data_IF_470052330417
#
_entry.id   IF_470052330417
#
_cell.length_a   1.000
_cell.length_b   1.000
_cell.length_c   1.000
_cell.angle_alpha   90.00
_cell.angle_beta   90.00
_cell.angle_gamma   90.00
#
_symmetry.space_group_name_H-M   'P 1'
#
loop_
_entity.id
_entity.type
_entity.pdbx_description
1 polymer ?
#
# COMPACT_ATOMS: atom_id res chain seq x y z
N UNK A 1 -5.36 14.52 -3.73
CA UNK A 1 -3.85 14.09 -3.74
C UNK A 1 -2.72 14.87 -5.03
N UNK A 2 -2.53 15.88 -4.49
CA UNK A 2 -1.50 16.82 -5.01
C UNK A 2 0.18 16.52 -4.91
N UNK A 3 0.30 15.96 -3.28
CA UNK A 3 1.97 14.97 -3.33
C UNK A 3 1.39 13.55 -2.93
N UNK A 4 2.52 12.47 -3.52
CA UNK A 4 2.42 11.19 -3.01
C UNK A 4 3.77 10.79 -2.70
N UNK A 5 4.63 11.24 -1.88
CA UNK A 5 5.67 11.43 -1.58
C UNK A 5 5.53 11.75 0.49
N UNK A 6 5.96 10.98 0.70
CA UNK A 6 5.94 11.07 2.60
C UNK A 6 7.60 11.39 2.88
N UNK A 7 7.87 11.30 3.93
CA UNK A 7 9.48 11.44 4.90
C UNK A 7 10.23 12.78 4.25
N UNK A 8 11.56 12.75 4.82
CA UNK A 8 12.53 13.77 4.66
C UNK A 8 13.86 12.78 4.04
N UNK A 9 14.23 12.31 4.94
CA UNK A 9 15.46 11.76 4.57
C UNK A 9 15.00 10.04 3.91
N UNK A 10 14.32 9.20 4.63
CA UNK A 10 13.65 8.69 4.21
C UNK A 10 12.31 8.71 3.97
N UNK A 11 12.58 8.84 1.97
CA UNK A 11 11.57 9.03 1.35
C UNK A 11 10.30 7.98 0.56
N UNK A 12 9.32 7.85 0.73
CA UNK A 12 8.00 7.25 0.32
C UNK A 12 7.09 7.70 -0.92
N UNK A 13 7.65 7.13 -2.01
CA UNK A 13 6.75 7.49 -3.19
C UNK A 13 6.11 6.52 -3.50
N UNK A 14 4.23 6.97 -3.31
CA UNK A 14 3.05 5.72 -4.13
C UNK A 14 3.42 6.26 -5.39
N UNK A 15 3.31 5.21 -6.11
CA UNK A 15 2.17 4.78 -7.23
C UNK A 15 1.17 4.05 -7.68
N UNK A 16 0.51 3.92 -8.51
CA UNK A 16 -0.50 3.03 -9.08
C UNK A 16 -2.19 3.42 -8.54
N UNK A 17 -2.82 3.04 -9.93
CA UNK A 17 -4.57 2.92 -9.43
C UNK A 17 -5.23 1.23 -9.04
N UNK A 18 -6.25 1.53 -8.57
CA UNK A 18 -6.65 0.03 -7.73
C UNK A 18 -7.20 -0.63 -9.01
N UNK A 19 -7.36 0.13 -10.07
CA UNK A 19 -7.48 -1.03 -11.07
C UNK A 19 -6.61 -0.84 -12.68
N UNK A 20 -5.47 -0.40 -11.91
CA UNK A 20 -4.61 -0.35 -13.18
C UNK A 20 -3.83 -1.69 -12.64
N UNK A 21 -2.87 -2.25 -13.69
CA UNK A 21 -1.83 -3.51 -13.76
C UNK A 21 -1.27 -3.91 -12.65
N UNK A 22 -0.30 -2.68 -11.97
CA UNK A 22 0.06 -2.79 -10.44
C UNK A 22 -0.23 -1.74 -9.55
N UNK A 23 0.25 -1.31 -8.54
CA UNK A 23 0.68 -0.39 -7.74
C UNK A 23 2.10 -0.50 -6.86
N UNK A 24 2.53 0.56 -6.54
CA UNK A 24 3.86 0.00 -5.97
C UNK A 24 4.26 1.33 -5.06
N UNK A 25 5.64 1.28 -4.91
CA UNK A 25 6.58 2.40 -3.90
C UNK A 25 8.00 2.61 -4.21
N UNK A 26 8.28 3.76 -4.57
CA UNK A 26 9.76 3.91 -4.30
C UNK A 26 10.18 4.46 -2.89
N UNK A 27 11.48 3.96 -2.44
CA UNK A 27 11.94 4.31 -1.33
C UNK A 27 13.53 4.79 -1.71
N UNK A 28 13.26 6.14 -1.25
CA UNK A 28 14.78 6.90 -1.52
C UNK A 28 15.47 7.30 0.20
N UNK A 29 16.51 7.15 0.18
CA UNK A 29 17.23 7.25 1.38
C UNK A 29 17.72 6.14 2.24
N UNK A 30 16.88 4.84 1.90
CA UNK A 30 17.58 3.47 2.97
C UNK A 30 19.01 3.68 2.78
N UNK A 31 19.67 3.47 4.45
CA UNK A 31 20.98 3.55 4.11
C UNK A 31 21.35 1.94 3.40
N UNK A 32 22.58 1.42 3.09
CA UNK A 32 22.72 0.61 2.34
C UNK A 32 23.62 -0.43 3.07
N UNK A 33 23.58 -1.48 2.95
CA UNK A 33 23.99 -2.76 3.93
C UNK A 33 22.75 -3.30 5.05
N UNK A 34 21.72 -2.66 4.82
CA UNK A 34 20.20 -3.22 5.92
C UNK A 34 19.67 -4.44 5.01
N UNK A 35 19.69 -5.32 5.72
CA UNK A 35 19.13 -6.80 5.29
C UNK A 35 17.67 -6.61 4.63
N UNK A 36 17.71 -6.76 3.77
CA UNK A 36 15.50 -6.78 3.22
C UNK A 36 15.81 -8.17 2.37
N UNK A 37 14.70 -8.51 2.14
CA UNK A 37 14.30 -10.27 1.74
C UNK A 37 12.73 -9.92 1.07
N UNK A 38 12.73 -10.13 0.08
CA UNK A 38 10.85 -10.54 -0.31
C UNK A 38 10.25 -10.96 1.06
N UNK A 39 10.75 -11.90 1.51
CA UNK A 39 9.74 -12.76 2.59
C UNK A 39 9.85 -11.79 3.45
N UNK A 40 10.67 -11.74 4.11
CA UNK A 40 10.34 -10.14 5.43
C UNK A 40 9.23 -9.24 5.23
N UNK A 41 9.09 -8.59 4.09
CA UNK A 41 8.14 -7.64 3.32
C UNK A 41 6.61 -8.48 3.57
N UNK A 42 6.99 -9.52 2.77
CA UNK A 42 5.85 -10.31 2.44
C UNK A 42 4.69 -10.76 3.74
N UNK A 43 5.73 -10.92 5.13
CA UNK A 43 5.00 -11.06 6.46
C UNK A 43 3.78 -9.94 6.37
N UNK A 44 4.39 -8.35 6.46
CA UNK A 44 3.55 -7.36 6.51
C UNK A 44 2.09 -7.37 5.78
N UNK A 45 2.87 -7.64 4.36
CA UNK A 45 2.18 -8.06 3.75
C UNK A 45 0.54 -9.00 3.80
N UNK A 46 0.97 -10.25 4.16
CA UNK A 46 -0.01 -11.17 4.42
C UNK A 46 -1.04 -10.59 5.94
N UNK A 47 -0.30 -9.69 7.10
CA UNK A 47 -1.16 -9.09 7.99
C UNK A 47 -2.55 -8.37 7.51
N UNK A 48 -2.17 -7.49 6.42
CA UNK A 48 -2.73 -5.98 5.61
C UNK A 48 -3.64 -7.05 4.64
N UNK A 49 -3.29 -8.28 4.22
CA UNK A 49 -3.91 -8.89 2.70
C UNK A 49 -5.68 -9.00 2.99
N UNK A 50 -6.33 -8.93 2.18
CA UNK A 50 -7.59 -8.37 1.78
C UNK A 50 -8.31 -9.84 2.64
N UNK A 51 -9.76 -10.28 3.30
CA UNK A 51 -10.37 -12.07 2.76
C UNK A 51 -9.90 -12.47 4.28
N UNK A 52 -9.27 -12.27 4.85
CA UNK A 52 -8.94 -13.01 5.89
C UNK A 52 -9.63 -12.80 7.52
N UNK A 53 -10.64 -12.73 7.43
CA UNK A 53 -12.41 -12.50 7.97
C UNK A 53 -13.55 -12.28 7.04
N UNK A 54 -14.58 -12.72 7.72
CA UNK A 54 -15.98 -12.42 7.23
C UNK A 54 -16.15 -11.07 7.30
N UNK A 55 -15.25 -10.36 7.86
CA UNK A 55 -15.60 -8.80 8.14
C UNK A 55 -14.74 -7.88 6.80
N UNK A 56 -13.63 -8.11 6.44
CA UNK A 56 -13.12 -7.66 4.93
C UNK A 56 -13.91 -7.65 3.86
N UNK A 57 -13.22 -7.19 3.06
CA UNK A 57 -13.29 -6.92 1.80
C UNK A 57 -13.18 -8.69 0.99
N UNK A 58 -13.93 -9.27 -0.16
CA UNK A 58 -13.97 -10.09 -0.79
C UNK A 58 -12.88 -10.46 -1.82
N UNK A 59 -11.77 -9.13 -1.98
CA UNK A 59 -11.46 -9.21 -2.95
C UNK A 59 -10.23 -10.20 -2.65
N UNK A 60 -9.56 -11.24 -3.77
CA UNK A 60 -8.59 -12.05 -3.04
C UNK A 60 -7.37 -11.59 -4.01
N UNK A 61 -6.25 -10.54 -3.28
CA UNK A 61 -5.25 -10.53 -3.94
C UNK A 61 -4.38 -10.56 -2.96
N UNK A 62 -3.15 -11.28 -3.36
CA UNK A 62 -2.17 -12.66 -2.94
C UNK A 62 -1.01 -11.20 -2.28
N UNK A 63 -1.35 -9.96 -3.11
CA UNK A 63 -0.26 -8.78 -2.28
C UNK A 63 1.31 -9.19 -2.24
N UNK A 64 1.26 -10.17 -3.43
CA UNK A 64 3.15 -10.16 -3.32
C UNK A 64 3.85 -9.15 -4.01
N UNK A 65 4.83 -8.90 -3.23
CA UNK A 65 5.53 -7.88 -3.44
C UNK A 65 6.78 -7.77 -4.40
N UNK A 66 7.11 -7.79 -5.33
CA UNK A 66 8.46 -7.80 -5.97
C UNK A 66 9.51 -6.26 -5.72
N UNK A 67 10.17 -6.99 -5.54
CA UNK A 67 11.74 -5.66 -5.63
C UNK A 67 12.59 -5.82 -6.72
N UNK A 68 12.21 -4.33 -7.47
CA UNK A 68 12.93 -4.31 -8.58
C UNK A 68 14.30 -3.53 -8.66
N UNK A 69 14.10 -2.75 -7.45
CA UNK A 69 15.69 -2.05 -7.33
C UNK A 69 16.24 -1.76 -6.09
N UNK A 70 17.71 -1.62 -6.18
CA UNK A 70 17.87 -0.61 -4.58
C UNK A 70 18.28 -1.82 -3.58
N UNK A 71 18.57 -3.53 -4.27
CA UNK A 71 18.73 -4.84 -2.90
C UNK A 71 19.85 -5.55 -3.95
N UNK A 72 20.92 -5.61 -3.62
CA UNK A 72 21.45 -6.56 -3.57
C UNK A 72 21.96 -7.74 -3.14
N UNK A 73 21.99 -9.07 -3.43
CA UNK A 73 22.80 -10.15 -2.02
C UNK A 73 21.61 -9.99 -1.03
N UNK A 74 20.44 -9.51 -1.15
CA UNK A 74 19.43 -9.36 0.05
C UNK A 74 20.13 -8.26 0.78
N UNK A 75 20.90 -7.58 0.88
CA UNK A 75 21.54 -5.74 1.40
C UNK A 75 20.75 -4.74 0.57
N UNK A 76 20.39 -4.17 1.25
CA UNK A 76 20.13 -2.50 0.45
C UNK A 76 21.32 -2.09 0.17
N UNK A 77 21.52 -1.14 -1.06
CA UNK A 77 22.56 -0.39 -1.96
C UNK A 77 22.89 0.87 -1.72
N UNK A 78 21.83 1.72 -0.68
CA UNK A 78 22.07 3.12 -0.70
C UNK A 78 21.18 3.80 -2.11
N UNK A 79 20.71 3.13 -3.00
CA UNK A 79 20.28 3.77 -3.74
C UNK A 79 18.60 3.03 -3.82
N UNK A 80 17.23 4.31 -4.52
CA UNK A 80 16.31 3.86 -4.36
C UNK A 80 15.49 2.32 -4.55
N UNK A 81 14.78 2.11 -3.88
CA UNK A 81 14.26 0.77 -3.74
C UNK A 81 13.00 0.51 -4.46
N UNK A 82 12.57 0.23 -5.50
CA UNK A 82 11.38 -0.27 -6.26
C UNK A 82 10.46 -1.00 -5.50
N UNK A 83 9.37 -1.18 -5.52
CA UNK A 83 8.69 -2.08 -4.68
C UNK A 83 7.45 -1.82 -5.49
N UNK A 84 6.99 -3.18 -5.92
CA UNK A 84 5.91 -3.95 -7.49
C UNK A 84 5.17 -4.61 -6.66
N UNK A 85 3.82 -4.42 -7.01
CA UNK A 85 3.13 -5.35 -6.35
C UNK A 85 1.56 -5.44 -7.42
N UNK A 86 1.68 -6.60 -8.14
CA UNK A 86 0.34 -6.93 -9.25
C UNK A 86 -0.67 -6.66 -8.86
N UNK A 87 -1.90 -6.39 -9.45
CA UNK A 87 -3.25 -6.22 -8.96
C UNK A 87 -3.84 -7.81 -10.00
N UNK A 88 -4.58 -8.84 -9.06
CA UNK A 88 -4.78 -9.77 -9.88
C UNK A 88 -6.36 -9.98 -9.99
N UNK A 89 -6.79 -9.31 -9.14
CA UNK A 89 -8.68 -9.59 -8.75
C UNK A 89 -9.02 -7.88 -9.46
N UNK A 90 -9.11 -7.66 -10.53
CA UNK A 90 -9.52 -6.22 -11.34
C UNK A 90 -10.78 -7.03 -11.66
N UNK A 91 -11.95 -6.68 -11.10
CA UNK A 91 -13.16 -6.86 -11.55
C UNK A 91 -13.82 -5.50 -11.97
N UNK A 92 -13.73 -5.67 -13.34
CA UNK A 92 -14.05 -3.85 -14.35
C UNK A 92 -15.35 -3.93 -14.16
N UNK A 93 -16.16 -5.65 -14.40
CA UNK A 93 -17.65 -5.91 -15.19
C UNK A 93 -18.54 -5.45 -13.93
N UNK A 94 -18.25 -4.65 -12.96
CA UNK A 94 -19.40 -4.46 -11.39
C UNK A 94 -19.60 -3.37 -11.60
N UNK A 95 -19.27 -2.12 -12.12
CA UNK A 95 -19.02 -1.24 -11.98
C UNK A 95 -19.46 -0.14 -12.81
N UNK A 96 -20.41 -0.45 -14.32
CA UNK A 96 -20.84 0.29 -15.01
C UNK A 96 -22.09 1.38 -14.57
N UNK A 97 -22.71 0.99 -13.72
CA UNK A 97 -23.74 1.65 -13.27
C UNK A 97 -22.93 3.15 -11.93
N UNK A 98 -22.16 2.84 -11.65
CA UNK A 98 -21.24 3.93 -11.06
C UNK A 98 -20.30 4.79 -11.72
N UNK A 99 -20.68 4.49 -13.18
CA UNK A 99 -19.61 5.65 -14.11
C UNK A 99 -20.63 7.05 -14.13
N UNK A 100 -22.11 6.59 -14.57
CA UNK A 100 -22.49 8.07 -14.10
C UNK A 100 -23.10 8.61 -12.60
N UNK A 101 -22.74 8.11 -11.72
CA UNK A 101 -23.24 7.93 -10.00
C UNK A 101 -21.90 8.83 -9.31
N UNK A 102 -21.86 9.71 -8.45
CA UNK A 102 -21.13 10.01 -7.43
C UNK A 102 -21.79 8.94 -5.58
N UNK A 103 -20.82 8.25 -5.47
CA UNK A 103 -20.90 7.86 -4.53
C UNK A 103 -21.18 8.30 -3.25
N UNK A 104 -22.05 8.73 -2.00
CA UNK A 104 -22.03 9.60 -0.89
C UNK A 104 -20.36 8.91 -0.03
N UNK A 105 -20.03 9.88 0.86
CA UNK A 105 -18.54 9.33 1.38
C UNK A 105 -17.40 8.39 0.68
N UNK A 106 -17.36 8.83 -0.75
CA UNK A 106 -16.58 8.43 -1.37
C UNK A 106 -15.81 9.76 -2.25
N UNK A 107 -14.35 9.65 -3.02
CA UNK A 107 -13.67 10.69 -3.04
C UNK A 107 -14.36 11.24 -4.97
N UNK A 108 -15.39 10.54 -5.22
CA UNK A 108 -15.66 10.35 -6.77
C UNK A 108 -16.19 12.01 -7.15
N UNK A 109 -16.52 13.00 -6.22
CA UNK A 109 -17.35 14.32 -7.02
C UNK A 109 -16.02 15.07 -6.74
N UNK A 110 -14.89 14.81 -5.98
CA UNK A 110 -14.19 15.64 -5.82
C UNK A 110 -13.03 15.43 -6.79
N UNK A 111 -12.72 14.20 -6.80
CA UNK A 111 -11.60 13.84 -7.92
C UNK A 111 -12.24 14.74 -9.15
N UNK A 112 -13.52 14.68 -9.32
CA UNK A 112 -14.19 15.08 -10.96
C UNK A 112 -13.93 16.90 -10.63
N UNK A 113 -14.61 17.16 -10.04
CA UNK A 113 -14.25 18.65 -10.05
C UNK A 113 -13.18 19.06 -9.60
N UNK A 114 -12.23 18.58 -9.31
CA UNK A 114 -11.01 18.74 -9.27
C UNK A 114 -9.70 18.68 -10.10
N UNK A 115 -9.93 17.84 -11.34
CA UNK A 115 -8.76 17.44 -11.91
C UNK A 115 -10.06 16.65 -13.19
N UNK A 116 -11.23 16.75 -13.69
CA UNK A 116 -11.74 16.82 -14.63
C UNK A 116 -12.21 15.14 -15.33
N UNK A 117 -11.53 14.82 -14.15
CA UNK A 117 -11.69 12.93 -14.83
C UNK A 117 -11.78 11.78 -13.05
N UNK A 118 -12.28 10.94 -13.95
CA UNK A 118 -12.39 9.88 -12.56
C UNK A 118 -12.28 8.51 -13.21
N UNK A 119 -11.36 7.72 -12.31
CA UNK A 119 -11.66 6.30 -12.51
C UNK A 119 -12.68 5.75 -12.00
N UNK A 120 -13.61 5.59 -12.87
CA UNK A 120 -15.32 4.88 -12.07
C UNK A 120 -15.14 3.38 -12.13
N UNK A 121 -13.48 2.94 -12.28
CA UNK A 121 -13.84 1.36 -12.34
C UNK A 121 -13.38 1.14 -11.16
N UNK A 122 -13.57 1.83 -10.21
CA UNK A 122 -13.44 1.67 -8.52
C UNK A 122 -13.02 2.55 -7.71
N UNK A 123 -12.27 2.99 -7.22
CA UNK A 123 -11.45 4.03 -6.15
C UNK A 123 -10.41 5.19 -6.83
N UNK A 124 -10.28 4.42 -8.00
CA UNK A 124 -8.82 4.54 -8.44
C UNK A 124 -7.62 4.56 -7.46
N UNK A 125 -6.99 6.05 -7.62
CA UNK A 125 -5.87 6.29 -6.47
C UNK A 125 -6.48 6.25 -5.34
N UNK A 126 -7.73 7.05 -4.86
CA UNK A 126 -8.20 7.27 -3.67
C UNK A 126 -8.96 5.72 -2.87
N UNK A 127 -8.46 4.55 -3.11
CA UNK A 127 -8.95 3.23 -3.19
C UNK A 127 -7.83 2.76 -1.78
N UNK A 128 -8.36 2.34 -0.94
CA UNK A 128 -7.38 1.34 0.49
C UNK A 128 -6.65 0.49 -0.46
N UNK A 129 -6.91 0.08 -1.84
CA UNK A 129 -5.43 -0.56 -2.45
C UNK A 129 -4.00 0.35 -2.44
N UNK A 130 -4.30 1.10 -2.20
CA UNK A 130 -3.10 2.29 -2.14
C UNK A 130 -2.33 1.73 -1.15
N UNK A 131 -2.99 0.99 0.36
CA UNK A 131 -2.45 0.57 1.63
C UNK A 131 -1.15 -0.19 1.52
N UNK A 132 -1.08 -1.11 0.19
CA UNK A 132 -0.55 -2.07 0.21
C UNK A 132 0.85 -1.35 -0.60
N UNK A 133 0.98 -0.33 -1.06
CA UNK A 133 2.40 0.46 -1.58
C UNK A 133 3.02 0.82 -0.22
N UNK A 134 2.30 1.37 1.02
CA UNK A 134 2.44 1.91 2.17
C UNK A 134 2.95 0.67 2.88
N UNK A 135 2.20 -0.48 3.47
CA UNK A 135 2.91 -1.51 4.00
C UNK A 135 4.42 -2.58 3.64
N UNK A 136 4.75 -2.39 1.88
CA UNK A 136 5.56 -2.77 1.48
C UNK A 136 6.44 -2.04 1.40
N UNK A 137 6.22 -0.70 2.27
CA UNK A 137 7.44 0.61 1.97
C UNK A 137 7.67 0.61 4.04
N UNK A 138 6.48 0.29 4.18
CA UNK A 138 6.70 -0.04 6.35
C UNK A 138 7.68 -1.16 6.34
N UNK A 139 7.70 -1.95 5.53
CA UNK A 139 8.23 -3.54 5.81
C UNK A 139 9.87 -3.04 5.77
N UNK A 140 10.16 -2.13 4.84
CA UNK A 140 11.51 -1.41 4.08
C UNK A 140 12.07 -1.05 5.82
N UNK A 141 10.69 -0.06 5.77
CA UNK A 141 10.99 0.83 7.13
C UNK A 141 11.72 -0.03 8.46
N UNK A 142 10.33 -0.70 8.81
CA UNK A 142 10.45 -1.89 9.57
C UNK A 142 12.23 -3.05 9.88
N UNK A 143 12.81 -3.24 8.73
CA UNK A 143 13.91 -3.58 8.76
C UNK A 143 14.98 -2.45 8.98
N UNK A 144 15.29 -1.50 8.46
CA UNK A 144 15.93 -0.42 8.82
C UNK A 144 15.85 0.03 10.32
N UNK A 145 14.72 0.05 11.05
CA UNK A 145 14.66 0.32 12.60
C UNK A 145 15.28 -0.82 13.31
N UNK A 146 14.55 -2.23 12.45
CA UNK A 146 15.43 -3.23 13.54
C UNK A 146 16.72 -3.32 13.69
N UNK A 147 17.53 -2.71 12.75
CA UNK A 147 18.79 -3.01 12.60
C UNK A 147 19.34 -1.69 13.80
N UNK A 148 19.38 0.19 13.62
CA UNK A 148 19.19 1.05 14.20
C UNK A 148 18.63 1.21 15.23
N UNK A 149 17.62 0.46 15.80
CA UNK A 149 16.90 0.48 16.76
C UNK A 149 16.74 -1.44 17.12
N UNK A 150 17.37 -2.02 17.33
CA UNK A 150 16.72 -3.20 17.65
C UNK A 150 15.82 -3.33 18.71
N UNK A 151 15.71 -2.57 20.39
CA UNK A 151 14.65 -2.58 21.20
C UNK A 151 13.09 -2.00 20.99
N UNK A 152 13.58 -1.31 19.84
CA UNK A 152 12.13 -0.89 19.45
C UNK A 152 10.89 -1.37 18.72
N UNK A 153 10.16 -1.28 19.35
CA UNK A 153 8.90 -2.22 19.39
C UNK A 153 7.38 -1.99 18.75
N UNK A 154 6.89 -1.75 17.07
CA UNK A 154 5.81 -1.11 16.91
C UNK A 154 4.66 -2.30 17.06
N UNK A 155 3.46 -1.84 17.59
CA UNK A 155 2.43 -2.47 17.76
C UNK A 155 1.18 -1.58 17.51
N UNK A 156 0.08 -2.36 16.61
CA UNK A 156 -1.14 -2.04 16.32
C UNK A 156 -2.60 -3.13 16.52
N UNK A 157 -3.47 -2.09 17.36
CA UNK A 157 -4.68 -3.84 17.66
C UNK A 157 -5.87 -2.45 17.84
N UNK A 158 -7.05 -3.29 17.42
CA UNK A 158 -8.09 -2.75 17.73
C UNK A 158 -8.83 -2.85 19.13
N UNK A 159 -9.39 -1.15 19.25
CA UNK A 159 -9.57 -1.04 20.44
C UNK A 159 -11.44 -0.45 20.61
N UNK A 160 -12.54 -0.51 19.18
CA UNK A 160 -13.61 -0.50 18.90
C UNK A 160 -14.18 -0.84 18.03
N UNK A 161 -15.24 -1.61 17.68
CA UNK A 161 -15.89 -1.64 16.21
C UNK A 161 -17.38 -1.29 16.41
N UNK A 162 -17.94 -0.37 15.70
CA UNK A 162 -19.12 0.44 15.77
C UNK A 162 -19.45 0.67 17.33
N UNK A 163 -20.44 0.68 18.11
CA UNK A 163 -20.56 0.91 19.72
C UNK A 163 -19.53 -0.11 20.78
N UNK A 164 -19.27 -0.72 20.12
CA UNK A 164 -18.44 -2.50 20.71
C UNK A 164 -17.30 -1.48 21.28
N UNK A 165 -16.15 -1.82 22.42
CA UNK A 165 -15.32 -1.58 22.86
C UNK A 165 -14.73 -2.97 23.28
N UNK A 166 -12.86 -2.62 23.28
CA UNK A 166 -12.62 -3.66 24.01
C UNK A 166 -12.55 -4.24 25.43
N UNK A 167 -12.64 -5.20 25.84
CA UNK A 167 -12.70 -5.10 27.30
C UNK A 167 -11.69 -4.20 28.48
#
# INVERSE_FOLDING_TARGET
MSINTFGHLFRVTTWGESHGEAIGATIDGCPPGIEITQNYIQHFMEKRRPGQSKYTTQRREMDLVEILSGVFENKSTGTPIQLLIKNTDQRSKDYSEIENTFRPGHADITYWQKYGIRDYRGGGRSSARETASRVAAGGVARAVLSELMPDLQIQAYLTQIGPDKID
#
